data_IF_171987574466
#
_entry.id   IF_171987574466
#
_cell.length_a   1.000
_cell.length_b   1.000
_cell.length_c   1.000
_cell.angle_alpha   90.00
_cell.angle_beta   90.00
_cell.angle_gamma   90.00
#
_symmetry.space_group_name_H-M   'P 1'
#
loop_
_entity.id
_entity.type
_entity.pdbx_description
1 polymer ?
#
# COMPACT_ATOMS: atom_id res chain seq x y z
N UNK A 1 -2.60 12.43 -3.24
CA UNK A 1 -4.26 13.27 -3.08
C UNK A 1 -5.43 13.72 -3.59
N UNK A 2 -6.55 13.56 -2.84
CA UNK A 2 -7.81 13.30 -3.62
C UNK A 2 -8.56 14.61 -2.96
N UNK A 3 -8.70 15.63 -4.08
CA UNK A 3 -9.81 16.17 -3.61
C UNK A 3 -11.18 16.43 -4.15
N UNK A 4 -12.13 16.43 -3.01
CA UNK A 4 -13.05 16.32 -3.07
C UNK A 4 -14.18 17.07 -3.47
N UNK A 5 -14.99 17.94 -4.12
CA UNK A 5 -15.69 18.99 -4.19
C UNK A 5 -17.49 18.35 -4.01
N UNK A 6 -18.13 18.91 -3.56
CA UNK A 6 -19.80 17.96 -3.54
C UNK A 6 -20.98 19.16 -3.57
N UNK A 7 -21.89 19.51 -4.23
CA UNK A 7 -22.95 20.05 -4.13
C UNK A 7 -24.02 19.10 -3.98
N UNK A 8 -24.56 20.00 -2.94
CA UNK A 8 -26.03 18.82 -2.63
C UNK A 8 -26.91 19.84 -2.80
N UNK A 9 -28.39 19.30 -3.07
CA UNK A 9 -29.61 19.66 -2.81
C UNK A 9 -30.39 18.75 -2.49
N UNK A 10 -31.77 19.31 -1.65
CA UNK A 10 -32.59 18.34 -1.36
C UNK A 10 -33.67 17.27 -2.27
N UNK A 11 -33.09 17.65 -3.86
CA UNK A 11 -33.29 16.75 -4.88
C UNK A 11 -32.30 15.62 -5.95
N UNK A 12 -30.97 16.34 -5.45
CA UNK A 12 -30.06 16.47 -6.06
C UNK A 12 -28.47 16.41 -5.66
N UNK A 13 -27.78 15.35 -6.29
CA UNK A 13 -26.27 15.48 -5.43
C UNK A 13 -25.25 15.32 -6.69
N UNK A 14 -24.55 16.28 -6.53
CA UNK A 14 -23.06 16.17 -7.59
C UNK A 14 -21.79 15.90 -6.80
N UNK A 15 -20.76 15.31 -7.48
CA UNK A 15 -19.70 14.54 -6.87
C UNK A 15 -18.26 14.58 -7.60
N UNK A 16 -17.47 15.72 -7.48
CA UNK A 16 -16.68 15.48 -8.54
C UNK A 16 -15.27 15.25 -7.13
N UNK A 17 -14.59 14.20 -8.03
CA UNK A 17 -13.17 14.02 -7.56
C UNK A 17 -12.02 13.77 -8.31
N UNK A 18 -10.81 14.54 -7.83
CA UNK A 18 -9.78 14.74 -8.49
C UNK A 18 -8.74 14.02 -8.41
N UNK A 19 -8.79 13.18 -8.54
CA UNK A 19 -7.32 12.24 -8.34
C UNK A 19 -5.87 12.18 -9.33
N UNK A 20 -5.10 12.32 -8.06
CA UNK A 20 -3.15 12.58 -9.24
C UNK A 20 -2.73 11.17 -8.29
N UNK A 21 -2.63 10.35 -9.95
CA UNK A 21 -1.65 9.11 -9.57
C UNK A 21 -0.23 8.97 -9.62
N UNK A 22 0.30 8.40 -9.40
CA UNK A 22 1.84 8.71 -10.14
C UNK A 22 2.98 7.40 -9.36
N UNK A 23 3.86 6.87 -9.39
CA UNK A 23 4.84 5.52 -8.96
C UNK A 23 5.82 6.11 -9.04
N UNK A 24 6.23 7.04 -10.08
CA UNK A 24 8.12 7.15 -9.94
C UNK A 24 7.94 8.41 -9.15
N UNK A 25 9.44 8.63 -8.11
CA UNK A 25 9.72 9.13 -7.38
C UNK A 25 9.57 10.47 -7.69
N UNK A 26 10.20 10.92 -9.31
CA UNK A 26 10.65 12.01 -10.06
C UNK A 26 9.24 12.84 -10.54
N UNK A 27 8.46 11.77 -10.42
CA UNK A 27 6.48 12.33 -10.70
C UNK A 27 6.70 12.26 -12.26
N UNK A 28 7.81 11.52 -13.19
CA UNK A 28 7.41 11.77 -14.59
C UNK A 28 6.14 11.02 -15.21
N UNK A 29 6.26 9.96 -14.34
CA UNK A 29 4.15 9.21 -14.48
C UNK A 29 3.32 9.73 -14.29
N UNK A 30 3.16 11.19 -13.96
CA UNK A 30 2.11 11.13 -13.42
C UNK A 30 0.78 11.23 -13.99
N UNK A 31 -0.12 11.18 -13.24
CA UNK A 31 -1.72 11.41 -14.08
C UNK A 31 -2.48 12.25 -12.97
N UNK A 32 -3.33 12.97 -14.09
CA UNK A 32 -4.66 13.23 -13.21
C UNK A 32 -6.06 12.94 -14.37
N UNK A 33 -6.81 12.21 -13.08
CA UNK A 33 -7.89 11.50 -13.86
C UNK A 33 -9.29 12.47 -12.62
N UNK A 34 -10.37 13.53 -13.66
CA UNK A 34 -11.20 13.59 -12.86
C UNK A 34 -12.23 12.90 -13.16
N UNK A 35 -13.11 12.75 -12.03
CA UNK A 35 -14.19 12.17 -12.81
C UNK A 35 -16.10 12.89 -11.48
N UNK A 36 -16.91 12.89 -12.39
CA UNK A 36 -17.96 13.83 -11.61
C UNK A 36 -19.17 12.83 -11.42
N UNK A 37 -20.01 12.61 -10.85
CA UNK A 37 -21.15 11.85 -10.13
C UNK A 37 -22.16 12.62 -10.05
N UNK A 38 -23.12 12.62 -11.00
CA UNK A 38 -24.95 13.18 -10.69
C UNK A 38 -25.79 12.09 -10.10
N UNK A 39 -26.26 12.67 -9.34
CA UNK A 39 -26.96 11.81 -8.46
C UNK A 39 -26.55 10.08 -8.50
N UNK A 40 -25.31 9.80 -7.98
CA UNK A 40 -24.24 8.53 -7.95
C UNK A 40 -23.99 7.76 -9.53
N UNK A 41 -24.21 8.66 -10.69
CA UNK A 41 -24.19 7.91 -11.81
C UNK A 41 -22.68 8.95 -12.49
N UNK A 42 -22.16 8.06 -12.99
CA UNK A 42 -20.75 8.90 -13.58
C UNK A 42 -21.06 9.46 -14.96
N UNK A 43 -20.73 11.17 -14.37
CA UNK A 43 -21.53 11.45 -15.75
C UNK A 43 -20.22 12.11 -16.61
N UNK A 44 -19.02 12.73 -15.92
CA UNK A 44 -18.12 13.54 -16.46
C UNK A 44 -16.66 12.47 -16.39
N UNK A 45 -15.61 12.33 -17.18
CA UNK A 45 -14.37 12.07 -16.71
C UNK A 45 -13.31 12.91 -17.28
N UNK A 46 -12.60 13.46 -17.25
CA UNK A 46 -11.23 13.33 -17.77
C UNK A 46 -9.81 12.66 -17.41
N UNK A 47 -9.25 12.21 -18.43
CA UNK A 47 -8.02 11.66 -18.21
C UNK A 47 -6.83 12.33 -18.89
N UNK A 48 -6.05 12.69 -17.93
CA UNK A 48 -4.69 13.75 -18.57
C UNK A 48 -3.91 12.95 -19.47
N UNK A 49 -3.94 11.22 -19.33
CA UNK A 49 -3.30 10.48 -20.37
C UNK A 49 -4.10 10.33 -21.93
N UNK A 50 -5.23 10.74 -21.83
CA UNK A 50 -5.85 11.03 -23.49
C UNK A 50 -6.04 12.83 -23.65
N UNK A 51 -6.12 13.47 -22.54
CA UNK A 51 -5.89 14.45 -22.75
C UNK A 51 -7.70 15.29 -23.12
N UNK A 52 -8.54 14.66 -22.71
CA UNK A 52 -9.90 15.00 -22.81
C UNK A 52 -10.92 14.35 -21.50
N UNK A 53 -12.19 15.13 -22.06
CA UNK A 53 -12.97 15.06 -21.51
C UNK A 53 -14.51 14.09 -21.66
N UNK A 54 -15.13 12.99 -21.50
CA UNK A 54 -15.35 11.80 -21.67
C UNK A 54 -16.79 11.97 -21.31
N UNK A 55 -18.13 12.22 -21.88
CA UNK A 55 -19.25 12.18 -21.16
C UNK A 55 -20.30 10.89 -21.38
N UNK A 56 -20.84 10.72 -20.30
CA UNK A 56 -21.51 9.31 -20.45
C UNK A 56 -22.86 9.24 -20.43
N UNK A 57 -23.27 10.17 -20.59
CA UNK A 57 -24.87 10.17 -20.91
C UNK A 57 -24.86 10.94 -22.49
N UNK A 58 -26.08 10.84 -22.86
CA UNK A 58 -26.83 11.97 -24.09
C UNK A 58 -26.15 13.54 -23.54
N UNK A 59 -26.60 13.92 -22.36
CA UNK A 59 -26.21 14.89 -22.04
C UNK A 59 -25.01 15.25 -21.76
N UNK A 60 -24.22 14.70 -21.03
CA UNK A 60 -22.52 14.82 -20.58
C UNK A 60 -22.36 14.68 -21.86
N UNK A 61 -22.84 14.30 -23.36
CA UNK A 61 -21.62 14.48 -24.28
C UNK A 61 -20.84 15.68 -24.95
N UNK A 62 -22.40 16.69 -24.91
CA UNK A 62 -22.58 17.76 -24.87
C UNK A 62 -21.77 18.40 -24.29
N UNK A 63 -21.69 18.51 -23.04
CA UNK A 63 -20.88 18.78 -22.13
C UNK A 63 -19.63 18.78 -22.29
N UNK A 64 -19.67 17.37 -22.27
CA UNK A 64 -17.65 17.21 -22.81
C UNK A 64 -16.96 17.82 -23.90
N UNK A 65 -18.00 17.89 -25.03
CA UNK A 65 -17.58 18.81 -26.21
C UNK A 65 -17.13 20.11 -26.09
N UNK A 66 -18.32 20.79 -25.23
CA UNK A 66 -17.69 22.47 -24.57
C UNK A 66 -16.65 22.26 -23.65
N UNK A 67 -16.23 20.99 -22.69
CA UNK A 67 -15.38 21.35 -21.85
C UNK A 67 -14.11 20.95 -22.40
N UNK A 68 -13.99 20.18 -23.73
CA UNK A 68 -12.65 20.45 -24.52
C UNK A 68 -12.14 21.29 -25.23
N UNK A 69 -12.96 22.14 -25.42
CA UNK A 69 -12.62 22.98 -26.28
C UNK A 69 -12.43 24.91 -25.13
N UNK A 70 -12.60 24.51 -23.70
CA UNK A 70 -12.74 25.50 -23.09
C UNK A 70 -11.33 25.63 -22.57
N UNK A 71 -11.63 26.98 -21.25
CA UNK A 71 -10.56 27.22 -20.41
C UNK A 71 -9.95 25.93 -19.46
N UNK A 72 -11.14 25.30 -19.10
CA UNK A 72 -11.45 23.92 -18.20
C UNK A 72 -9.76 22.99 -18.57
N UNK A 73 -9.85 22.45 -19.42
CA UNK A 73 -8.38 22.12 -20.29
C UNK A 73 -7.12 22.43 -19.48
N UNK A 74 -7.21 23.65 -19.38
CA UNK A 74 -5.95 24.77 -19.30
C UNK A 74 -5.88 24.44 -17.84
N UNK A 75 -6.81 24.67 -16.88
CA UNK A 75 -6.71 24.42 -15.32
C UNK A 75 -6.50 23.35 -15.25
N UNK A 76 -6.82 22.00 -15.95
CA UNK A 76 -6.48 20.57 -15.47
C UNK A 76 -5.52 20.44 -15.77
N UNK A 77 -4.73 21.37 -16.93
CA UNK A 77 -3.24 21.26 -17.50
C UNK A 77 -1.97 21.63 -16.40
N UNK A 78 -2.41 22.74 -15.16
CA UNK A 78 -1.75 23.80 -14.65
C UNK A 78 -1.78 22.52 -13.11
N UNK A 79 -3.10 21.58 -13.06
CA UNK A 79 -3.26 20.60 -11.72
C UNK A 79 -2.26 19.55 -12.14
N UNK A 80 -1.90 19.34 -13.17
CA UNK A 80 -1.14 17.74 -13.95
C UNK A 80 0.25 18.49 -13.42
N UNK A 81 0.59 19.95 -13.29
CA UNK A 81 2.19 20.13 -12.86
C UNK A 81 2.07 20.06 -11.33
N UNK A 82 0.83 20.15 -10.81
CA UNK A 82 0.92 20.50 -9.28
C UNK A 82 0.77 19.04 -8.77
N UNK A 83 0.29 18.17 -9.58
CA UNK A 83 0.42 16.87 -9.30
C UNK A 83 2.12 15.95 -9.42
N UNK A 84 2.58 16.20 -10.06
CA UNK A 84 3.83 16.07 -10.30
C UNK A 84 4.55 16.71 -9.20
N UNK A 85 4.55 17.96 -8.83
CA UNK A 85 5.31 18.52 -7.78
C UNK A 85 4.87 17.96 -6.45
N UNK A 86 3.49 18.01 -6.42
CA UNK A 86 3.16 17.15 -4.77
C UNK A 86 2.97 15.14 -4.70
N UNK A 87 3.53 14.46 -6.27
CA UNK A 87 4.13 13.49 -5.84
C UNK A 87 5.69 13.50 -5.88
N UNK A 88 6.69 13.87 -6.44
CA UNK A 88 7.63 14.13 -6.11
C UNK A 88 8.20 14.47 -4.59
N UNK A 89 7.27 15.51 -4.35
CA UNK A 89 7.32 16.07 -2.35
C UNK A 89 6.82 14.62 -1.63
N UNK A 90 5.94 13.74 -1.94
CA UNK A 90 5.06 13.16 -1.21
C UNK A 90 6.56 12.02 -1.28
N UNK A 91 6.95 11.08 -2.11
CA UNK A 91 7.71 10.58 -2.25
C UNK A 91 9.44 10.94 -1.40
N UNK A 92 9.45 11.70 -1.89
CA UNK A 92 10.73 12.34 -0.41
C UNK A 92 10.59 12.19 0.56
N UNK A 93 9.05 12.73 0.99
CA UNK A 93 8.96 12.29 2.72
C UNK A 93 8.65 10.60 2.99
N UNK A 94 7.65 9.98 2.10
CA UNK A 94 7.61 8.46 2.37
C UNK A 94 8.68 7.41 1.67
N UNK A 95 9.93 8.37 0.91
CA UNK A 95 10.93 7.10 1.04
C UNK A 95 11.45 7.19 2.28
N UNK A 96 11.19 7.01 3.30
CA UNK A 96 11.80 7.33 4.62
C UNK A 96 11.64 5.58 4.53
N UNK A 97 12.39 5.22 5.50
CA UNK A 97 12.50 3.62 5.33
C UNK A 97 12.54 3.68 7.06
N UNK A 98 12.19 2.61 7.95
CA UNK A 98 12.23 2.34 9.17
C UNK A 98 12.66 1.18 9.38
N UNK A 99 13.45 0.97 10.12
CA UNK A 99 14.04 -0.25 10.53
C UNK A 99 13.07 -1.42 11.17
N UNK A 100 13.09 -2.58 11.03
CA UNK A 100 12.03 -3.34 12.47
C UNK A 100 12.50 -3.64 13.17
N UNK A 101 11.64 -4.03 14.35
CA UNK A 101 11.59 -4.29 15.71
C UNK A 101 11.65 -5.76 16.05
N UNK A 102 12.38 -6.84 15.74
CA UNK A 102 11.72 -7.83 15.92
C UNK A 102 11.67 -9.15 17.44
N UNK A 103 10.58 -9.68 17.64
CA UNK A 103 10.50 -10.07 19.20
C UNK A 103 10.13 -11.87 18.60
N UNK A 104 11.22 -12.48 19.27
CA UNK A 104 10.97 -13.95 18.94
C UNK A 104 10.56 -14.53 20.78
N UNK A 105 9.38 -15.14 20.27
CA UNK A 105 8.67 -15.89 21.93
C UNK A 105 8.07 -17.99 21.11
N UNK A 106 8.30 -18.30 22.43
CA UNK A 106 7.60 -19.90 22.08
C UNK A 106 6.57 -19.58 22.43
N UNK A 107 5.34 -19.89 22.27
CA UNK A 107 3.88 -20.60 22.39
C UNK A 107 3.79 -21.88 22.40
N UNK A 108 2.84 -22.06 23.50
CA UNK A 108 1.97 -23.94 22.95
C UNK A 108 1.27 -23.84 21.36
N UNK A 109 1.49 -24.48 20.71
CA UNK A 109 0.68 -24.90 19.57
C UNK A 109 -0.53 -25.06 19.95
N UNK A 110 -1.36 -24.75 18.89
CA UNK A 110 -2.77 -25.12 18.58
C UNK A 110 -3.17 -26.38 18.84
N UNK A 111 -4.21 -26.61 19.22
CA UNK A 111 -4.30 -28.17 19.95
C UNK A 111 -4.88 -29.35 19.16
N UNK A 112 -4.88 -28.37 17.75
CA UNK A 112 -4.72 -29.39 16.33
C UNK A 112 -3.49 -30.01 15.77
N UNK A 113 -2.16 -29.12 16.20
CA UNK A 113 -1.20 -29.11 15.70
C UNK A 113 -0.46 -30.19 16.04
N UNK A 114 0.17 -31.05 15.30
CA UNK A 114 0.93 -32.15 15.15
C UNK A 114 2.22 -32.18 16.38
N UNK A 115 2.62 -30.45 16.73
CA UNK A 115 3.60 -30.06 17.42
C UNK A 115 3.28 -29.31 18.55
N UNK A 116 4.12 -30.06 19.25
CA UNK A 116 3.88 -29.37 21.04
C UNK A 116 4.24 -28.13 21.33
N UNK A 117 4.95 -27.09 20.21
CA UNK A 117 5.17 -25.63 20.23
C UNK A 117 4.84 -25.27 19.13
N UNK A 118 4.72 -23.67 18.90
CA UNK A 118 4.91 -23.14 18.04
C UNK A 118 5.87 -21.69 18.40
N UNK A 119 7.04 -21.54 17.43
CA UNK A 119 8.09 -20.85 17.38
C UNK A 119 7.42 -18.95 16.71
N UNK A 120 7.46 -18.00 17.30
CA UNK A 120 7.09 -17.32 16.88
C UNK A 120 7.81 -15.31 16.58
N UNK A 121 7.98 -15.46 15.69
CA UNK A 121 8.56 -14.20 15.12
C UNK A 121 8.11 -13.17 15.04
N UNK A 122 7.78 -11.86 15.66
CA UNK A 122 7.21 -10.66 15.67
C UNK A 122 7.57 -9.58 14.52
N UNK A 123 7.56 -9.07 13.96
CA UNK A 123 8.40 -7.87 13.51
C UNK A 123 7.46 -6.66 13.54
N UNK A 124 8.10 -5.32 13.74
CA UNK A 124 7.11 -4.52 14.70
C UNK A 124 7.70 -2.88 13.83
N UNK A 125 7.14 -2.15 13.96
CA UNK A 125 7.13 -0.73 13.47
C UNK A 125 7.96 -0.33 11.98
N UNK A 126 7.98 -1.07 11.01
CA UNK A 126 8.37 -1.28 9.93
C UNK A 126 7.81 -0.44 8.93
N UNK A 127 8.56 0.22 8.07
CA UNK A 127 8.05 1.51 6.56
C UNK A 127 8.99 0.74 5.32
N UNK A 128 8.62 0.65 4.27
CA UNK A 128 7.42 0.67 3.69
C UNK A 128 6.81 -0.83 4.60
N UNK A 129 5.75 -1.23 3.75
CA UNK A 129 4.92 -2.15 3.57
C UNK A 129 5.51 -3.51 3.72
N UNK A 130 6.35 -3.57 2.33
CA UNK A 130 6.96 -4.76 2.05
C UNK A 130 8.27 -5.43 2.89
N UNK A 131 8.11 -6.52 3.29
CA UNK A 131 8.51 -7.40 3.87
C UNK A 131 8.88 -8.90 3.92
N UNK A 132 10.30 -9.64 4.18
CA UNK A 132 10.07 -11.14 3.63
C UNK A 132 10.38 -11.43 5.03
N UNK A 133 9.84 -12.10 6.16
CA UNK A 133 9.94 -13.26 6.99
C UNK A 133 10.13 -14.61 6.97
N UNK A 134 11.49 -15.12 7.17
CA UNK A 134 11.38 -16.46 6.83
C UNK A 134 12.19 -17.39 7.58
N UNK A 135 12.19 -18.37 7.76
CA UNK A 135 12.75 -19.53 9.11
C UNK A 135 13.74 -20.14 8.35
N UNK A 136 15.18 -20.55 9.18
CA UNK A 136 16.28 -21.20 8.77
C UNK A 136 16.30 -22.21 10.10
N UNK A 137 16.20 -23.65 9.84
CA UNK A 137 16.68 -24.58 10.53
C UNK A 137 17.93 -24.99 10.24
N UNK A 138 18.60 -25.16 10.82
CA UNK A 138 20.31 -25.63 11.11
C UNK A 138 21.04 -24.69 9.93
N UNK A 139 20.47 -23.45 9.81
CA UNK A 139 21.28 -23.11 7.76
C UNK A 139 20.32 -23.21 6.95
N UNK A 140 19.44 -23.97 7.25
CA UNK A 140 18.57 -24.45 6.14
C UNK A 140 16.94 -23.77 5.91
N UNK A 141 16.60 -23.53 4.69
CA UNK A 141 15.37 -22.52 4.49
C UNK A 141 13.84 -23.28 5.04
N UNK A 142 13.06 -23.18 6.01
CA UNK A 142 11.91 -24.20 5.93
C UNK A 142 10.49 -23.34 6.28
N UNK A 143 10.14 -24.11 5.16
CA UNK A 143 8.43 -23.71 4.61
C UNK A 143 7.30 -24.42 5.15
N UNK A 144 7.33 -25.68 5.57
CA UNK A 144 7.15 -26.29 6.26
C UNK A 144 6.46 -26.09 7.21
N UNK A 145 5.29 -26.02 7.86
CA UNK A 145 4.75 -26.14 9.21
C UNK A 145 5.03 -24.25 9.34
N UNK A 146 4.91 -23.71 8.44
CA UNK A 146 5.15 -22.20 8.54
C UNK A 146 4.14 -21.10 7.64
N UNK A 147 3.24 -20.93 9.25
CA UNK A 147 2.62 -19.82 8.54
C UNK A 147 2.60 -18.15 9.39
N UNK A 148 2.29 -17.34 7.98
CA UNK A 148 2.15 -15.36 8.12
C UNK A 148 1.01 -15.08 7.90
N UNK A 149 1.12 -13.94 8.66
CA UNK A 149 0.18 -12.98 8.31
C UNK A 149 0.63 -12.26 7.34
N UNK A 150 -0.31 -11.47 6.97
CA UNK A 150 -0.31 -10.15 5.94
C UNK A 150 0.68 -8.98 6.70
N UNK A 151 1.38 -8.41 6.09
CA UNK A 151 1.49 -6.99 6.97
C UNK A 151 0.55 -6.25 7.15
N UNK A 152 -0.12 -6.16 8.44
CA UNK A 152 -1.09 -5.52 8.88
C UNK A 152 -0.38 -3.52 9.32
N UNK A 153 -1.45 -2.73 8.46
CA UNK A 153 -0.91 -1.54 9.69
C UNK A 153 -1.33 -1.13 10.97
N UNK A 154 -0.31 -0.16 11.26
CA UNK A 154 -0.36 0.49 13.20
C UNK A 154 -1.46 1.30 13.59
N UNK A 155 -2.09 1.76 12.51
CA UNK A 155 -2.31 3.29 11.83
C UNK A 155 -1.75 4.42 12.38
N UNK A 156 -0.72 4.07 12.61
CA UNK A 156 0.92 5.57 12.63
C UNK A 156 1.56 5.59 11.52
N UNK A 157 1.05 4.86 10.32
CA UNK A 157 2.27 4.62 8.75
C UNK A 157 3.04 3.50 8.94
N UNK A 158 3.17 2.78 9.93
CA UNK A 158 4.14 1.76 10.32
C UNK A 158 3.23 0.61 10.44
N UNK A 159 4.06 -0.81 10.08
CA UNK A 159 3.20 -2.05 9.48
C UNK A 159 4.18 -3.09 10.98
N UNK A 160 3.14 -4.01 10.94
CA UNK A 160 3.60 -5.28 12.06
C UNK A 160 2.94 -6.66 10.97
N UNK A 161 4.12 -7.67 11.00
CA UNK A 161 4.33 -9.04 10.17
C UNK A 161 4.50 -10.35 11.19
N UNK A 162 3.23 -10.86 11.73
CA UNK A 162 3.82 -12.00 12.29
C UNK A 162 4.06 -13.18 11.53
N UNK A 163 5.35 -14.15 11.77
CA UNK A 163 5.58 -15.62 11.17
C UNK A 163 5.70 -16.32 12.19
N UNK A 164 5.10 -17.41 11.94
CA UNK A 164 4.68 -18.91 12.80
C UNK A 164 5.41 -20.26 12.46
N UNK A 165 6.17 -20.87 13.13
CA UNK A 165 6.84 -21.82 12.85
C UNK A 165 6.20 -23.00 13.52
N UNK A 166 5.71 -23.70 13.71
CA UNK A 166 5.20 -25.39 14.56
C UNK A 166 6.31 -25.93 14.07
N UNK A 167 6.70 -26.71 15.71
CA UNK A 167 8.02 -26.86 15.70
C UNK A 167 8.02 -28.08 17.00
N UNK A 168 8.65 -29.56 17.03
CA UNK A 168 8.58 -30.06 17.95
C UNK A 168 10.19 -29.75 18.33
N UNK A 169 10.75 -29.57 19.50
CA UNK A 169 11.65 -29.17 20.05
C UNK A 169 12.74 -30.39 20.48
N UNK A 170 14.00 -30.62 19.29
CA UNK A 170 15.32 -31.09 19.91
C UNK A 170 16.16 -30.27 20.64
N UNK A 171 17.15 -30.97 20.94
CA UNK A 171 18.14 -30.42 21.79
C UNK A 171 19.59 -29.78 20.99
N UNK A 172 19.05 -29.99 19.77
CA UNK A 172 20.17 -29.57 18.87
C UNK A 172 20.35 -28.05 17.65
N UNK A 173 18.83 -28.98 17.31
CA UNK A 173 18.32 -27.51 16.62
C UNK A 173 18.69 -25.96 16.63
N UNK A 174 19.00 -25.45 15.69
CA UNK A 174 19.69 -23.99 15.66
C UNK A 174 18.48 -23.71 14.94
N UNK A 175 17.84 -22.60 15.41
CA UNK A 175 16.15 -22.20 15.04
C UNK A 175 16.58 -20.69 14.45
N UNK A 176 16.65 -20.28 13.33
CA UNK A 176 16.19 -18.92 13.39
C UNK A 176 15.22 -18.02 12.61
N UNK A 177 14.86 -16.74 12.77
CA UNK A 177 14.25 -16.02 12.50
C UNK A 177 14.94 -14.98 10.91
N UNK A 178 14.96 -14.84 9.70
CA UNK A 178 15.18 -13.77 8.81
C UNK A 178 14.29 -12.98 8.41
N UNK A 179 15.00 -11.67 8.57
CA UNK A 179 14.21 -10.61 8.21
C UNK A 179 15.11 -9.97 6.90
N UNK A 180 14.27 -10.20 5.99
CA UNK A 180 14.80 -8.82 4.77
C UNK A 180 13.48 -8.10 4.67
N UNK A 181 13.70 -6.50 4.50
CA UNK A 181 12.90 -5.44 4.68
C UNK A 181 13.97 -4.29 3.71
N UNK A 182 13.50 -3.58 3.50
CA UNK A 182 14.11 -2.57 2.43
C UNK A 182 14.70 -1.73 3.02
N UNK A 183 14.67 -1.23 4.35
CA UNK A 183 15.34 -0.31 4.80
C UNK A 183 16.85 -1.29 5.76
N UNK A 184 16.52 -2.23 5.39
CA UNK A 184 18.24 -3.14 6.05
C UNK A 184 19.23 -3.70 4.92
N UNK A 185 20.40 -3.45 4.81
CA UNK A 185 21.51 -3.60 3.53
C UNK A 185 21.32 -5.31 3.44
N UNK A 186 21.32 -5.96 4.25
CA UNK A 186 21.28 -7.31 4.45
C UNK A 186 20.37 -7.80 5.24
N UNK A 187 19.80 -9.20 5.09
CA UNK A 187 18.70 -10.25 5.06
C UNK A 187 19.28 -9.84 6.94
N UNK A 188 18.62 -9.43 7.67
CA UNK A 188 18.81 -9.60 9.32
C UNK A 188 18.68 -11.21 10.09
N UNK A 189 18.83 -12.15 10.45
CA UNK A 189 18.93 -12.91 11.21
C UNK A 189 18.70 -13.16 12.86
N UNK A 190 17.58 -13.52 13.48
CA UNK A 190 17.65 -13.56 14.79
C UNK A 190 17.15 -15.07 14.94
N UNK A 191 18.20 -15.38 16.05
CA UNK A 191 18.60 -16.70 16.62
C UNK A 191 17.92 -17.06 17.72
N UNK A 192 16.85 -18.38 17.28
CA UNK A 192 15.99 -18.88 18.57
C UNK A 192 16.93 -19.10 19.75
N UNK A 193 16.65 -18.44 21.32
CA UNK A 193 17.66 -19.35 22.35
C UNK A 193 18.80 -18.36 23.18
N UNK A 194 19.13 -17.07 21.77
CA UNK A 194 20.32 -15.75 23.41
C UNK A 194 19.15 -15.32 23.56
#
# INVERSE_FOLDING_TARGET
>A
MALIWSCVTDTQSMHALLQCQGSSSDGHDASVVEKTYYNKMLYLQYNSTWGNVTGYTKIARKVADILNTDFYLKGIKESLELCKTWITRAYSILAQKVEPKVRLRLTKAPADSEHPATLVCSVYNFYPKDILVTWLKNGERVTSEVTSTDSLPNGNWLYQRHSYLEYTPTHWDKISCVVEHPSLEKPRIYDWGM
#
